data_IF_297196452699
#
_entry.id   IF_297196452699
#
_cell.length_a   1.000
_cell.length_b   1.000
_cell.length_c   1.000
_cell.angle_alpha   90.00
_cell.angle_beta   90.00
_cell.angle_gamma   90.00
#
_symmetry.space_group_name_H-M   'P 1'
#
loop_
_entity.id
_entity.type
_entity.pdbx_description
1 polymer ?
#
# COMPACT_ATOMS: atom_id res chain seq x y z
N UNK A 1 -5.62 -17.48 15.71
CA UNK A 1 -6.74 -16.42 14.66
C UNK A 1 -7.41 -15.45 15.98
N UNK A 2 -6.94 -14.58 16.59
CA UNK A 2 -7.86 -13.65 17.64
C UNK A 2 -7.60 -12.38 18.03
N UNK A 3 -6.99 -11.72 16.74
CA UNK A 3 -5.69 -10.85 16.60
C UNK A 3 -7.24 -9.43 15.62
N UNK A 4 -8.13 -9.65 15.30
CA UNK A 4 -8.93 -9.10 14.18
C UNK A 4 -10.48 -8.29 15.28
N UNK A 5 -10.17 -8.24 16.39
CA UNK A 5 -11.06 -7.62 17.19
C UNK A 5 -11.23 -5.84 16.84
N UNK A 6 -10.08 -4.96 15.74
CA UNK A 6 -10.33 -4.30 15.83
C UNK A 6 -10.31 -3.57 14.23
N UNK A 7 -10.92 -4.09 13.39
CA UNK A 7 -11.45 -4.52 11.53
C UNK A 7 -12.70 -3.69 11.63
N UNK A 8 -13.35 -4.09 13.14
CA UNK A 8 -15.00 -3.93 12.34
C UNK A 8 -15.39 -2.38 12.41
N UNK A 9 -16.23 -2.52 11.03
CA UNK A 9 -16.53 -0.68 10.72
C UNK A 9 -18.17 -0.70 10.71
N UNK A 10 -19.23 0.35 10.97
CA UNK A 10 -20.47 0.10 10.99
C UNK A 10 -20.47 1.29 9.97
N UNK A 11 -21.71 0.57 8.51
CA UNK A 11 -22.01 1.60 7.91
C UNK A 11 -23.31 1.86 8.08
N UNK A 12 -23.96 2.40 8.12
CA UNK A 12 -24.96 3.69 8.44
C UNK A 12 -25.90 3.77 6.63
N UNK A 13 -26.54 2.91 6.29
CA UNK A 13 -27.57 3.07 5.23
C UNK A 13 -28.87 4.17 5.28
N UNK A 14 -29.01 5.25 4.71
CA UNK A 14 -30.86 5.67 5.01
C UNK A 14 -30.35 7.28 5.20
N UNK A 15 -31.54 8.15 4.85
CA UNK A 15 -31.43 9.42 5.63
C UNK A 15 -30.62 9.16 6.83
N UNK A 16 -30.37 10.76 7.63
CA UNK A 16 -30.23 10.89 8.46
C UNK A 16 -31.05 11.13 9.87
N UNK A 17 -32.39 11.20 9.15
CA UNK A 17 -33.90 11.12 9.86
C UNK A 17 -34.38 9.58 10.91
N UNK A 18 -33.73 8.67 10.05
CA UNK A 18 -33.90 6.97 10.55
C UNK A 18 -32.94 6.53 11.24
N UNK A 19 -33.20 6.39 12.88
CA UNK A 19 -32.50 5.19 13.56
C UNK A 19 -33.07 4.36 12.80
N UNK A 20 -31.82 3.60 12.45
CA UNK A 20 -31.16 2.36 12.03
C UNK A 20 -30.18 1.55 12.89
N UNK A 21 -30.09 0.80 13.13
CA UNK A 21 -28.99 -0.20 13.32
C UNK A 21 -27.92 0.15 12.77
N UNK A 22 -26.75 0.22 12.76
CA UNK A 22 -25.72 -0.06 11.73
C UNK A 22 -25.22 -1.32 11.44
N UNK A 23 -24.82 -1.80 10.17
CA UNK A 23 -24.97 -2.49 9.32
C UNK A 23 -23.36 -3.00 9.61
N UNK A 24 -22.79 -3.68 10.65
CA UNK A 24 -21.15 -4.04 10.98
C UNK A 24 -20.43 -4.87 10.05
N UNK A 25 -19.43 -4.50 9.20
CA UNK A 25 -18.90 -5.28 8.96
C UNK A 25 -17.50 -5.43 9.17
N UNK A 26 -16.60 -6.75 9.07
CA UNK A 26 -15.47 -7.05 9.09
C UNK A 26 -14.49 -7.27 7.86
N UNK A 27 -13.51 -6.51 7.96
CA UNK A 27 -12.53 -6.79 6.95
C UNK A 27 -11.72 -8.53 6.85
N UNK A 28 -11.71 -8.82 6.07
CA UNK A 28 -11.31 -10.42 6.02
C UNK A 28 -9.23 -10.33 5.05
N UNK A 29 -8.69 -8.89 4.64
CA UNK A 29 -7.59 -8.32 4.25
C UNK A 29 -7.67 -7.22 5.14
N UNK A 30 -6.12 -7.46 5.28
CA UNK A 30 -5.53 -6.39 5.97
C UNK A 30 -5.63 -4.86 5.60
N UNK A 31 -6.45 -4.03 6.58
CA UNK A 31 -6.80 -2.83 6.19
C UNK A 31 -5.47 -2.03 6.52
N UNK A 32 -5.31 -1.44 5.44
CA UNK A 32 -3.99 -0.27 5.24
C UNK A 32 -4.01 0.99 5.64
N UNK A 33 -5.08 0.89 6.98
CA UNK A 33 -5.17 2.39 7.56
C UNK A 33 -5.27 2.12 9.25
N UNK A 34 -4.80 1.10 9.81
CA UNK A 34 -5.02 1.11 11.18
C UNK A 34 -3.01 1.24 11.60
N UNK A 35 -2.98 2.05 12.68
CA UNK A 35 -1.92 2.69 13.38
C UNK A 35 -0.62 1.41 13.51
N UNK A 36 -1.00 0.00 13.11
CA UNK A 36 0.04 -1.21 13.02
C UNK A 36 0.39 -1.40 11.78
N UNK A 37 -0.56 -0.79 10.53
CA UNK A 37 -0.14 -1.33 8.89
C UNK A 37 1.13 -0.93 8.51
N UNK A 38 1.72 0.09 9.01
CA UNK A 38 3.09 0.88 8.37
C UNK A 38 4.35 -0.04 8.48
N UNK A 39 3.96 -0.66 9.92
CA UNK A 39 5.10 -1.72 10.32
C UNK A 39 4.74 -3.09 9.71
N UNK A 40 3.58 -3.57 9.26
CA UNK A 40 3.47 -5.20 9.08
C UNK A 40 3.99 -5.07 7.25
N UNK A 41 3.41 -3.87 7.03
CA UNK A 41 3.56 -3.71 5.07
C UNK A 41 5.30 -3.25 5.00
N UNK A 42 6.04 -2.72 5.33
CA UNK A 42 7.32 -2.31 5.84
C UNK A 42 8.19 -3.69 5.60
N UNK A 43 7.60 -4.54 6.77
CA UNK A 43 8.26 -6.15 7.15
C UNK A 43 8.04 -6.82 5.67
N UNK A 44 6.55 -7.16 5.61
CA UNK A 44 6.44 -7.72 4.21
C UNK A 44 6.92 -7.45 2.96
N UNK A 45 6.66 -5.74 2.85
CA UNK A 45 8.37 -5.26 1.68
C UNK A 45 9.05 -5.85 1.40
N UNK A 46 10.08 -5.70 2.74
CA UNK A 46 11.37 -6.09 2.92
C UNK A 46 11.20 -7.37 2.80
N UNK A 47 11.07 -8.78 2.83
CA UNK A 47 10.80 -10.05 2.82
C UNK A 47 10.56 -9.94 1.70
N UNK A 48 9.12 -9.50 0.39
CA UNK A 48 9.58 -9.74 -0.59
C UNK A 48 10.75 -9.42 -1.78
N UNK A 49 11.22 -7.94 -1.26
CA UNK A 49 12.25 -6.85 -1.71
C UNK A 49 13.44 -7.91 -1.78
N UNK A 50 13.75 -8.77 -0.08
CA UNK A 50 15.14 -9.64 -0.14
C UNK A 50 15.31 -10.74 -1.55
N UNK A 51 13.87 -11.24 -2.22
CA UNK A 51 14.30 -12.46 -3.19
C UNK A 51 14.58 -11.48 -4.52
N UNK A 52 14.38 -10.36 -4.21
CA UNK A 52 14.57 -9.38 -5.59
C UNK A 52 15.87 -8.51 -5.61
N UNK A 53 16.47 -8.04 -4.07
CA UNK A 53 17.38 -7.67 -3.82
C UNK A 53 19.05 -7.48 -5.31
N UNK A 54 19.09 -9.03 -5.51
CA UNK A 54 20.40 -8.90 -6.54
C UNK A 54 19.83 -8.70 -7.81
N UNK A 55 18.24 -8.55 -8.08
CA UNK A 55 18.24 -8.73 -9.52
C UNK A 55 17.71 -7.60 -9.80
N UNK A 56 17.11 -6.55 -8.82
CA UNK A 56 16.54 -5.04 -8.91
C UNK A 56 17.16 -4.40 -7.42
N UNK A 57 18.59 -4.20 -7.57
CA UNK A 57 18.93 -3.38 -6.21
C UNK A 57 18.75 -2.14 -6.06
N UNK A 58 18.68 -1.31 -6.92
CA UNK A 58 18.24 0.18 -7.38
C UNK A 58 16.28 0.22 -6.86
N UNK A 59 15.82 -0.74 -7.41
CA UNK A 59 14.47 -0.26 -7.31
C UNK A 59 13.73 -0.99 -5.82
N UNK A 60 14.71 -2.08 -5.15
CA UNK A 60 14.93 -1.95 -3.68
C UNK A 60 14.96 -1.33 -2.82
N UNK A 61 16.47 -0.78 -3.28
CA UNK A 61 16.47 0.74 -2.34
C UNK A 61 15.65 1.99 -2.41
N UNK A 62 14.98 2.19 -3.57
CA UNK A 62 13.90 3.29 -3.90
C UNK A 62 12.35 2.23 -3.45
N UNK A 63 12.22 1.34 -3.33
CA UNK A 63 11.25 1.15 -2.48
C UNK A 63 11.15 1.12 -0.40
N UNK A 64 12.48 1.40 -0.64
CA UNK A 64 12.97 1.60 0.94
C UNK A 64 12.39 2.88 1.24
N UNK A 65 12.24 3.71 0.80
CA UNK A 65 11.57 4.93 0.64
C UNK A 65 9.93 5.35 1.12
N UNK A 66 9.05 4.11 0.96
CA UNK A 66 7.82 4.07 1.23
C UNK A 66 7.61 4.42 2.50
N UNK A 67 6.63 5.72 2.94
CA UNK A 67 5.75 6.08 4.07
C UNK A 67 4.69 5.57 4.40
N UNK A 68 3.65 4.88 5.11
CA UNK A 68 2.31 4.43 5.52
C UNK A 68 1.99 3.30 4.18
N UNK A 69 2.17 3.82 2.94
CA UNK A 69 1.44 3.41 1.85
C UNK A 69 1.72 3.93 0.81
N UNK A 70 2.28 5.19 0.79
CA UNK A 70 3.05 6.10 -0.32
C UNK A 70 4.48 5.73 -0.55
N UNK A 71 5.28 5.53 -1.88
CA UNK A 71 6.04 6.18 -1.93
C UNK A 71 6.61 7.81 -2.24
N UNK A 72 7.20 8.04 -1.42
CA UNK A 72 7.41 9.59 -1.18
C UNK A 72 8.93 9.74 -2.27
N UNK A 73 9.22 9.47 -2.62
CA UNK A 73 10.71 9.76 -3.86
C UNK A 73 10.15 9.35 -5.17
N UNK A 74 10.53 10.23 -5.82
CA UNK A 74 10.08 10.26 -7.94
C UNK A 74 11.82 9.75 -7.91
N UNK A 75 11.60 9.04 -9.39
CA UNK A 75 12.71 8.76 -10.37
C UNK A 75 13.06 10.13 -11.25
N UNK A 76 14.07 10.27 -11.40
CA UNK A 76 14.70 11.57 -12.01
C UNK A 76 14.29 12.29 -13.53
N UNK A 77 13.86 10.65 -14.02
CA UNK A 77 13.12 10.87 -15.66
C UNK A 77 12.15 9.71 -15.66
N UNK A 78 11.18 10.02 -15.83
CA UNK A 78 9.91 9.22 -16.67
C UNK A 78 9.71 7.86 -16.84
N UNK A 79 11.04 7.38 -17.90
CA UNK A 79 11.04 6.07 -18.37
C UNK A 79 11.54 5.29 -17.34
N UNK A 80 12.61 6.12 -16.25
CA UNK A 80 12.93 5.54 -15.31
C UNK A 80 11.45 4.95 -13.92
N UNK A 81 10.62 6.05 -14.15
CA UNK A 81 9.58 5.51 -13.23
C UNK A 81 8.80 4.12 -14.27
N UNK A 82 8.79 4.42 -15.24
CA UNK A 82 7.92 3.41 -15.94
C UNK A 82 8.49 1.85 -15.57
N UNK A 83 9.91 2.08 -16.00
CA UNK A 83 10.75 0.41 -15.67
C UNK A 83 10.51 0.17 -14.07
N UNK A 84 11.15 1.40 -12.99
CA UNK A 84 10.47 0.74 -11.75
C UNK A 84 9.53 0.24 -11.52
N UNK A 85 8.43 0.20 -12.41
CA UNK A 85 6.47 -0.12 -12.06
C UNK A 85 6.77 -1.19 -12.27
N UNK A 86 7.36 -1.73 -13.79
CA UNK A 86 7.24 -3.01 -14.30
C UNK A 86 8.33 -3.74 -13.34
N UNK A 87 9.69 -3.93 -12.84
CA UNK A 87 10.02 -4.67 -11.86
C UNK A 87 9.63 -4.49 -10.46
N UNK A 88 8.82 -3.72 -10.45
CA UNK A 88 7.56 -3.80 -9.34
C UNK A 88 6.54 -4.44 -9.72
N UNK A 89 5.98 -5.24 -11.03
CA UNK A 89 5.05 -5.97 -10.97
C UNK A 89 5.69 -7.84 -11.20
N UNK A 90 6.57 -7.27 -11.58
CA UNK A 90 7.71 -9.04 -11.52
C UNK A 90 7.71 -9.66 -9.75
N UNK A 91 7.74 -8.35 -9.32
CA UNK A 91 8.20 -8.65 -7.93
C UNK A 91 6.91 -9.00 -7.26
N UNK A 92 5.35 -8.76 -7.58
CA UNK A 92 4.03 -9.29 -7.34
C UNK A 92 3.87 -8.10 -6.66
N UNK A 93 4.16 -6.88 -6.91
CA UNK A 93 4.01 -5.49 -5.81
C UNK A 93 3.24 -4.76 -7.13
N UNK A 94 2.07 -4.46 -6.52
CA UNK A 94 1.08 -3.52 -7.80
C UNK A 94 1.33 -2.45 -6.92
N UNK A 95 2.17 -1.68 -7.60
CA UNK A 95 1.55 0.14 -6.97
C UNK A 95 0.49 0.86 -7.39
N UNK A 96 0.22 1.21 -6.81
CA UNK A 96 -2.03 1.92 -7.12
C UNK A 96 -1.37 3.89 -6.95
N UNK A 97 -0.68 4.47 -6.42
CA UNK A 97 -0.59 5.17 -6.64
C UNK A 97 0.70 6.04 -7.10
N UNK A 98 1.34 6.78 -7.66
CA UNK A 98 2.80 6.90 -8.16
C UNK A 98 2.76 8.70 -7.74
N UNK A 99 3.46 9.32 -7.58
CA UNK A 99 3.73 11.24 -7.25
C UNK A 99 4.60 10.84 -8.04
N UNK A 100 4.85 11.68 -9.23
CA UNK A 100 5.98 11.88 -10.15
C UNK A 100 6.31 13.41 -9.92
N UNK A 101 6.99 14.01 -9.68
CA UNK A 101 7.79 15.55 -9.72
C UNK A 101 8.15 15.86 -11.49
N UNK A 102 7.15 15.00 -12.23
CA UNK A 102 7.53 15.38 -13.79
C UNK A 102 5.85 15.72 -14.36
N UNK A 103 5.70 16.71 -15.00
CA UNK A 103 4.31 17.45 -15.39
C UNK A 103 3.79 15.98 -16.44
N UNK A 104 4.42 15.42 -17.38
CA UNK A 104 3.92 14.50 -18.26
C UNK A 104 4.17 13.09 -18.04
N UNK A 105 3.66 12.71 -16.40
CA UNK A 105 3.28 11.44 -15.97
C UNK A 105 2.46 12.10 -14.89
#
# INVERSE_FOLDING_TARGET
MRDRTYQDFGLLTGPANESKAPHIYRFTIMLYCLNSSPFMLAMTLEYHLRKYKNRYPKTCQFLNSIYVEDIVRGHENAEREYRTSLECKEADITLHKWQTNTKDL
#
